data_IF_891409961576
#
_entry.id   IF_891409961576
#
_cell.length_a   1.000
_cell.length_b   1.000
_cell.length_c   1.000
_cell.angle_alpha   90.00
_cell.angle_beta   90.00
_cell.angle_gamma   90.00
#
_symmetry.space_group_name_H-M   'P 1'
#
loop_
_entity.id
_entity.type
_entity.pdbx_description
1 polymer ?
#
# COMPACT_ATOMS: atom_id res chain seq x y z
N UNK A 1 -5.15 6.68 -13.54
CA UNK A 1 -3.91 6.85 -13.73
C UNK A 1 -3.30 7.38 -15.03
N UNK A 2 -3.80 7.34 -16.10
CA UNK A 2 -3.42 7.72 -17.23
C UNK A 2 -3.71 8.77 -17.44
N UNK A 3 -4.74 9.76 -17.21
CA UNK A 3 -5.07 10.99 -17.39
C UNK A 3 -4.06 11.61 -16.13
N UNK A 4 -4.00 11.53 -14.77
CA UNK A 4 -2.72 12.10 -14.26
C UNK A 4 -1.35 11.69 -14.97
N UNK A 5 -1.32 10.76 -15.35
CA UNK A 5 0.13 10.72 -16.15
C UNK A 5 0.14 11.95 -17.35
N UNK A 6 -0.76 11.88 -18.10
CA UNK A 6 -0.53 12.34 -19.62
C UNK A 6 -0.16 14.10 -19.19
N UNK A 7 -0.69 14.49 -17.40
CA UNK A 7 -0.88 15.57 -16.73
C UNK A 7 0.35 16.02 -16.52
N UNK A 8 1.47 14.97 -16.32
CA UNK A 8 2.90 15.42 -15.48
C UNK A 8 3.41 16.67 -16.14
N UNK A 9 3.29 16.70 -17.85
CA UNK A 9 3.81 17.44 -18.22
C UNK A 9 3.25 18.69 -18.21
N UNK A 10 1.91 18.97 -18.17
CA UNK A 10 1.46 20.22 -17.73
C UNK A 10 1.93 20.98 -16.44
N UNK A 11 2.27 19.68 -15.05
CA UNK A 11 2.62 20.24 -14.05
C UNK A 11 3.89 20.63 -13.98
N UNK A 12 5.12 19.90 -14.91
CA UNK A 12 6.06 20.37 -14.94
C UNK A 12 6.51 21.82 -15.52
N UNK A 13 5.26 21.93 -16.09
CA UNK A 13 5.52 23.52 -16.45
C UNK A 13 4.96 24.67 -15.96
N UNK A 14 4.33 23.78 -15.07
CA UNK A 14 3.32 24.72 -14.09
C UNK A 14 2.02 25.11 -14.19
N UNK A 15 1.50 24.57 -15.41
CA UNK A 15 0.19 24.28 -15.30
C UNK A 15 -0.36 23.39 -14.77
N UNK A 16 -1.68 23.82 -13.66
CA UNK A 16 -2.27 22.56 -12.75
C UNK A 16 -4.01 23.04 -13.25
N UNK A 17 -4.47 23.90 -14.45
CA UNK A 17 -5.51 22.93 -15.15
C UNK A 17 -5.01 22.33 -15.94
N UNK A 18 -6.20 21.32 -15.99
CA UNK A 18 -6.28 20.49 -17.71
C UNK A 18 -7.38 19.91 -18.46
N UNK A 19 -6.94 19.72 -19.71
CA UNK A 19 -8.24 19.55 -20.45
C UNK A 19 -9.16 18.23 -20.39
N UNK A 20 -8.27 17.51 -19.78
CA UNK A 20 -8.77 16.15 -19.28
C UNK A 20 -9.95 15.88 -18.51
N UNK A 21 -11.11 15.93 -18.48
CA UNK A 21 -12.05 15.90 -17.70
C UNK A 21 -12.22 14.50 -16.27
N UNK A 22 -11.10 13.64 -16.50
CA UNK A 22 -10.80 12.60 -15.60
C UNK A 22 -9.85 12.96 -14.68
N UNK A 23 -8.57 14.06 -14.65
CA UNK A 23 -8.26 15.02 -14.28
C UNK A 23 -7.87 16.15 -14.12
N UNK A 24 -8.76 16.76 -13.73
CA UNK A 24 -9.13 18.43 -13.95
C UNK A 24 -8.35 19.18 -13.90
N UNK A 25 -7.45 18.94 -12.02
CA UNK A 25 -6.75 19.77 -11.73
C UNK A 25 -5.68 18.78 -10.45
N UNK A 26 -4.66 19.45 -10.22
CA UNK A 26 -3.52 18.95 -9.84
C UNK A 26 -4.19 18.46 -8.31
N UNK A 27 -3.54 17.03 -7.85
CA UNK A 27 -4.25 16.74 -6.49
C UNK A 27 -3.23 16.88 -5.43
N UNK A 28 -3.12 18.63 -5.49
CA UNK A 28 -2.40 19.24 -3.88
C UNK A 28 -2.76 20.29 -3.69
N UNK A 29 -3.00 20.74 -2.46
CA UNK A 29 -2.64 22.38 -2.06
C UNK A 29 -1.93 22.96 -2.26
N UNK A 30 -2.02 24.64 -2.35
CA UNK A 30 -1.04 25.05 -2.88
C UNK A 30 0.18 25.22 -2.01
N UNK A 31 1.27 25.34 -2.71
CA UNK A 31 2.68 25.20 -2.53
C UNK A 31 3.12 26.25 -1.41
N UNK A 32 3.56 26.40 -0.43
CA UNK A 32 4.24 27.30 0.41
C UNK A 32 5.11 28.15 -0.17
N UNK A 33 5.73 29.16 1.00
CA UNK A 33 6.31 30.33 0.54
C UNK A 33 7.62 29.87 -0.42
N UNK A 34 8.32 28.17 0.36
CA UNK A 34 9.77 27.53 -0.53
C UNK A 34 9.60 27.06 -1.30
N UNK A 35 8.19 26.63 -1.69
CA UNK A 35 7.63 25.48 -2.33
C UNK A 35 7.53 26.40 -4.05
N UNK A 36 7.02 27.64 -3.60
CA UNK A 36 6.53 28.63 -4.96
C UNK A 36 8.20 29.01 -5.12
N UNK A 37 9.42 29.23 -4.79
CA UNK A 37 10.81 29.89 -5.17
C UNK A 37 10.86 28.44 -6.01
N UNK A 38 10.24 27.28 -6.69
CA UNK A 38 11.13 26.28 -7.37
C UNK A 38 10.94 27.35 -8.89
N UNK A 39 11.97 26.91 -9.29
CA UNK A 39 12.27 27.49 -11.27
C UNK A 39 11.38 26.37 -12.12
N UNK A 40 10.60 26.40 -12.91
CA UNK A 40 9.72 26.01 -13.24
C UNK A 40 10.65 25.60 -15.31
N UNK A 41 10.12 24.61 -15.87
CA UNK A 41 10.60 24.77 -17.21
C UNK A 41 9.15 25.72 -17.71
N UNK A 42 10.07 27.02 -18.31
CA UNK A 42 9.52 28.09 -19.04
C UNK A 42 8.19 27.41 -19.95
N UNK A 43 7.09 27.82 -19.51
CA UNK A 43 5.62 27.66 -20.79
C UNK A 43 6.17 28.23 -21.92
N UNK A 44 7.10 27.69 -22.56
CA UNK A 44 7.80 27.80 -24.14
C UNK A 44 7.11 26.38 -25.05
N UNK A 45 5.83 26.51 -25.13
CA UNK A 45 5.68 25.43 -26.01
C UNK A 45 6.54 25.02 -27.49
N UNK A 46 7.21 25.95 -27.88
CA UNK A 46 8.10 26.33 -28.59
C UNK A 46 9.63 25.78 -28.37
N UNK A 47 10.04 25.61 -27.37
CA UNK A 47 11.05 25.04 -26.33
C UNK A 47 11.32 23.45 -26.65
N UNK A 48 12.54 23.13 -27.53
CA UNK A 48 13.16 21.65 -27.98
C UNK A 48 13.37 20.91 -26.28
N UNK A 49 13.27 21.82 -25.33
CA UNK A 49 13.22 21.00 -24.11
C UNK A 49 11.83 20.13 -23.62
N UNK A 50 10.48 20.88 -23.82
CA UNK A 50 8.91 20.57 -23.78
C UNK A 50 8.88 19.34 -25.11
N UNK A 51 9.37 19.83 -25.72
CA UNK A 51 8.82 19.17 -27.22
C UNK A 51 9.57 17.27 -26.75
N UNK A 52 10.62 17.83 -26.23
CA UNK A 52 11.46 16.01 -25.85
C UNK A 52 10.66 15.56 -24.71
N UNK A 53 10.26 16.26 -23.66
CA UNK A 53 9.76 16.15 -22.37
C UNK A 53 8.55 15.25 -22.77
N UNK A 54 7.50 15.87 -23.73
CA UNK A 54 6.22 15.13 -24.02
C UNK A 54 6.34 13.99 -25.11
N UNK A 55 7.24 14.05 -26.14
CA UNK A 55 7.61 12.80 -26.86
C UNK A 55 8.47 11.37 -26.14
N UNK A 56 8.75 11.86 -24.70
CA UNK A 56 9.09 10.96 -23.92
C UNK A 56 8.01 10.23 -23.04
N UNK A 57 8.04 11.34 -22.28
CA UNK A 57 6.58 10.94 -21.61
C UNK A 57 4.99 10.59 -22.13
N UNK A 58 4.69 10.90 -23.03
CA UNK A 58 3.54 10.86 -23.70
C UNK A 58 3.72 9.87 -24.81
N UNK A 59 4.86 8.96 -25.13
CA UNK A 59 4.87 8.70 -26.34
C UNK A 59 4.15 6.71 -26.08
N UNK A 60 3.68 6.28 -27.12
CA UNK A 60 2.51 5.38 -27.09
C UNK A 60 2.84 4.17 -26.44
N UNK A 61 4.26 3.39 -25.96
CA UNK A 61 4.85 2.65 -25.43
C UNK A 61 4.65 2.87 -24.22
N UNK A 62 5.08 4.08 -23.53
CA UNK A 62 4.71 4.76 -22.24
C UNK A 62 3.01 4.55 -21.82
N UNK A 63 2.28 5.95 -23.06
CA UNK A 63 1.07 5.09 -22.27
C UNK A 63 0.30 4.14 -22.25
N UNK A 64 0.60 3.19 -23.14
CA UNK A 64 0.63 1.49 -23.41
C UNK A 64 0.33 0.83 -21.83
N UNK A 65 1.96 1.11 -21.23
CA UNK A 65 2.20 0.71 -19.92
C UNK A 65 1.90 1.45 -18.91
N UNK A 66 1.12 2.58 -18.69
CA UNK A 66 0.77 3.19 -17.86
C UNK A 66 -0.67 3.01 -18.00
N UNK A 67 -1.51 2.65 -18.77
CA UNK A 67 -3.13 2.25 -19.11
C UNK A 67 -3.04 1.03 -18.24
N UNK A 68 -2.20 0.19 -18.25
CA UNK A 68 -1.57 -1.36 -17.85
C UNK A 68 -1.08 -1.40 -16.15
N UNK A 69 -0.70 0.02 -15.53
CA UNK A 69 -0.29 0.02 -14.51
C UNK A 69 -1.76 -0.05 -13.65
N UNK A 70 -1.69 -1.30 -12.05
CA UNK A 70 -2.83 -1.27 -11.68
C UNK A 70 -3.15 0.17 -10.79
N UNK A 71 -4.33 0.48 -10.71
CA UNK A 71 -4.68 1.67 -10.08
C UNK A 71 -4.50 1.29 -8.58
N UNK A 72 -3.37 1.93 -7.63
CA UNK A 72 -3.48 2.08 -6.89
C UNK A 72 -2.93 1.19 -5.07
N UNK A 73 -3.19 -0.17 -5.60
CA UNK A 73 -3.12 -0.40 -4.43
C UNK A 73 -1.82 -1.45 -4.38
N UNK A 74 -1.16 -1.27 -4.08
CA UNK A 74 0.04 -2.31 -3.86
C UNK A 74 -0.46 -3.62 -3.18
N UNK A 75 -0.36 -4.64 -3.96
CA UNK A 75 -0.88 -5.84 -3.33
C UNK A 75 -0.39 -6.31 -2.27
N UNK A 76 0.70 -6.16 -1.73
CA UNK A 76 1.69 -6.53 -0.27
C UNK A 76 0.42 -6.13 0.36
N UNK A 77 -0.50 -6.43 0.90
CA UNK A 77 -1.41 -6.09 1.89
C UNK A 77 -2.03 -7.11 1.77
N UNK A 78 -2.76 -7.49 0.23
CA UNK A 78 -4.17 -8.85 0.24
C UNK A 78 -2.82 -10.07 0.31
N UNK A 79 -1.61 -10.15 -0.46
CA UNK A 79 -0.46 -10.93 0.16
C UNK A 79 -0.67 -11.42 1.21
N UNK A 80 -0.01 -10.37 1.50
CA UNK A 80 0.26 -10.53 3.24
C UNK A 80 -1.04 -11.35 3.64
N UNK A 81 -2.51 -10.80 3.83
CA UNK A 81 -3.35 -11.80 4.23
C UNK A 81 -3.51 -13.28 3.96
N UNK A 82 -3.29 -13.42 2.14
CA UNK A 82 -3.08 -14.63 1.60
C UNK A 82 -1.96 -15.46 2.53
N UNK A 83 -1.34 -14.86 2.54
CA UNK A 83 0.05 -15.82 3.84
C UNK A 83 -0.36 -15.96 5.03
N UNK A 84 -1.06 -14.87 5.60
CA UNK A 84 -1.52 -15.26 7.24
C UNK A 84 -2.65 -16.57 7.48
N UNK A 85 -3.83 -16.15 6.30
CA UNK A 85 -4.44 -17.27 6.04
C UNK A 85 -4.19 -19.17 5.80
N UNK A 86 -2.67 -18.65 4.99
CA UNK A 86 -2.19 -20.15 4.80
C UNK A 86 -1.80 -20.60 5.91
N UNK A 87 -1.04 -20.01 7.18
CA UNK A 87 -0.40 -19.99 8.22
C UNK A 87 -1.33 -20.30 9.00
N UNK A 88 -3.01 -20.01 8.94
CA UNK A 88 -3.94 -20.82 9.70
C UNK A 88 -4.53 -21.97 9.21
N UNK A 89 -4.79 -21.74 8.09
CA UNK A 89 -5.44 -23.06 7.55
C UNK A 89 -4.35 -23.63 6.18
N UNK A 90 -3.31 -24.09 6.72
CA UNK A 90 -2.42 -24.80 5.36
C UNK A 90 -2.72 -25.47 3.93
N UNK A 91 -2.60 -25.16 3.31
CA UNK A 91 -3.35 -26.01 1.88
C UNK A 91 -3.00 -27.27 1.65
N UNK A 92 -2.11 -27.94 2.35
CA UNK A 92 -1.83 -29.18 2.49
C UNK A 92 -2.35 -30.11 3.67
N UNK A 93 -2.93 -29.15 4.42
CA UNK A 93 -4.32 -29.72 5.13
C UNK A 93 -5.06 -30.03 5.04
N UNK A 94 -6.24 -31.15 5.21
CA UNK A 94 -7.58 -30.92 5.30
C UNK A 94 -8.08 -30.55 6.41
N UNK A 95 -9.84 -29.78 5.79
CA UNK A 95 -10.42 -29.63 7.37
C UNK A 95 -11.61 -29.61 6.55
N UNK A 96 -12.59 -30.11 7.49
CA UNK A 96 -13.75 -29.69 8.07
C UNK A 96 -14.45 -28.46 7.58
N UNK A 97 -16.02 -28.22 6.93
CA UNK A 97 -15.78 -26.54 6.53
C UNK A 97 -15.93 -25.89 7.64
N UNK A 98 -16.41 -26.60 8.54
CA UNK A 98 -16.49 -25.90 10.42
C UNK A 98 -15.24 -25.38 10.91
N UNK A 99 -14.17 -26.43 10.72
CA UNK A 99 -12.88 -26.09 11.27
C UNK A 99 -11.84 -25.27 9.96
N UNK A 100 -12.31 -25.03 9.12
CA UNK A 100 -12.04 -24.35 8.11
C UNK A 100 -12.26 -22.97 8.35
N UNK A 101 -13.91 -22.33 8.78
CA UNK A 101 -14.53 -21.54 8.76
C UNK A 101 -13.55 -20.64 9.63
N UNK A 102 -13.80 -21.55 11.27
CA UNK A 102 -12.79 -21.12 12.38
C UNK A 102 -11.59 -20.38 11.72
N UNK A 103 -10.86 -21.20 11.04
CA UNK A 103 -9.49 -20.76 11.20
C UNK A 103 -9.09 -19.37 10.08
N UNK A 104 -10.76 -19.50 9.59
CA UNK A 104 -10.29 -18.22 8.47
C UNK A 104 -10.72 -16.62 9.26
N UNK A 105 -11.48 -17.09 10.22
CA UNK A 105 -12.11 -15.91 11.03
C UNK A 105 -10.84 -15.59 12.27
N UNK A 106 -9.97 -16.48 12.44
CA UNK A 106 -8.93 -16.24 13.27
C UNK A 106 -8.15 -15.75 12.84
N UNK A 107 -7.54 -16.29 10.98
CA UNK A 107 -6.78 -15.48 10.21
C UNK A 107 -7.26 -14.07 9.84
N UNK A 108 -8.62 -13.48 9.78
CA UNK A 108 -8.79 -12.15 10.03
C UNK A 108 -8.40 -11.45 10.87
N UNK A 109 -8.74 -11.69 11.96
CA UNK A 109 -8.88 -11.19 13.52
C UNK A 109 -7.57 -10.92 13.50
N UNK A 110 -6.44 -12.06 13.59
CA UNK A 110 -4.69 -11.92 13.70
C UNK A 110 -4.66 -10.82 12.66
N UNK A 111 -5.06 -10.44 11.13
CA UNK A 111 -4.51 -9.83 10.59
C UNK A 111 -5.04 -8.63 10.79
N UNK A 112 -6.09 -8.13 11.10
CA UNK A 112 -7.06 -6.79 11.60
C UNK A 112 -6.31 -6.34 13.02
N UNK A 113 -5.63 -6.97 13.81
CA UNK A 113 -4.53 -6.62 15.01
C UNK A 113 -3.49 -6.37 14.34
N UNK A 114 -2.74 -6.85 13.30
CA UNK A 114 -1.36 -6.82 13.16
C UNK A 114 -0.83 -6.37 11.84
N UNK A 115 -2.13 -5.71 11.21
CA UNK A 115 -1.86 -5.45 9.68
C UNK A 115 -1.43 -4.09 9.50
N UNK A 116 -1.36 -3.28 10.85
CA UNK A 116 -1.12 -1.42 10.84
C UNK A 116 -0.10 -1.45 12.18
N UNK A 117 0.73 -2.21 12.31
CA UNK A 117 1.94 -2.44 13.21
C UNK A 117 3.17 -1.47 13.05
N UNK A 118 3.21 -0.36 13.76
CA UNK A 118 4.08 0.18 14.07
C UNK A 118 5.93 -0.36 13.34
N UNK A 119 6.61 0.75 12.79
CA UNK A 119 7.99 0.26 13.12
C UNK A 119 8.59 0.25 14.54
N UNK A 120 9.29 -0.40 14.99
CA UNK A 120 10.11 -1.31 15.69
C UNK A 120 11.12 0.04 16.01
N UNK A 121 11.30 0.55 17.32
CA UNK A 121 12.43 2.03 17.77
C UNK A 121 13.33 0.88 18.34
N UNK A 122 14.50 1.61 18.33
CA UNK A 122 15.82 0.53 19.29
C UNK A 122 15.19 1.76 20.59
N UNK A 123 16.24 1.66 21.62
CA UNK A 123 16.52 1.85 23.03
C UNK A 123 17.00 3.28 22.45
N UNK A 124 17.14 3.85 21.82
CA UNK A 124 17.96 5.01 21.47
C UNK A 124 16.67 5.97 21.04
N UNK A 125 15.14 5.41 20.48
CA UNK A 125 14.29 5.88 19.45
C UNK A 125 14.18 6.31 18.29
N UNK A 126 15.24 5.79 17.91
CA UNK A 126 15.41 5.92 16.33
C UNK A 126 14.61 4.52 15.93
N UNK A 127 14.40 4.32 14.36
CA UNK A 127 13.26 2.96 13.81
C UNK A 127 14.37 2.10 13.49
N UNK A 128 14.06 1.05 13.01
CA UNK A 128 14.99 -0.35 13.11
C UNK A 128 14.42 -0.63 11.45
N UNK A 129 15.73 -0.94 11.16
CA UNK A 129 15.39 -1.43 9.38
C UNK A 129 16.65 -2.37 9.36
N UNK A 130 15.75 -3.56 8.36
CA UNK A 130 16.70 -4.64 7.78
C UNK A 130 16.63 -3.95 6.57
N UNK A 131 18.40 -4.74 6.09
CA UNK A 131 19.10 -4.89 4.53
C UNK A 131 18.11 -6.45 4.23
N UNK A 132 17.78 -6.05 2.76
CA UNK A 132 17.17 -7.28 1.95
C UNK A 132 17.72 -7.28 0.60
N UNK A 133 18.01 -8.67 0.27
CA UNK A 133 18.69 -8.26 -1.04
C UNK A 133 17.53 -9.09 -2.46
N UNK A 134 16.78 -8.19 -2.96
CA UNK A 134 15.64 -8.62 -3.78
C UNK A 134 16.31 -8.95 -4.64
N UNK A 135 16.11 -10.23 -4.96
CA UNK A 135 16.29 -10.93 -6.74
C UNK A 135 16.33 -9.93 -7.94
N UNK A 136 15.08 -9.04 -8.04
CA UNK A 136 15.12 -8.29 -9.02
C UNK A 136 15.86 -6.81 -8.92
N UNK A 137 16.86 -6.95 -8.10
CA UNK A 137 18.01 -5.94 -7.53
C UNK A 137 19.12 -6.24 -8.36
N UNK A 138 19.37 -7.04 -8.72
CA UNK A 138 20.71 -8.10 -8.99
C UNK A 138 21.82 -7.87 -8.42
N UNK A 139 21.74 -7.92 -7.06
CA UNK A 139 22.79 -7.72 -6.24
C UNK A 139 22.79 -6.46 -4.90
N UNK A 140 21.99 -5.59 -5.78
CA UNK A 140 21.73 -4.42 -4.90
C UNK A 140 20.91 -4.83 -3.73
N UNK A 141 20.71 -3.87 -2.45
CA UNK A 141 19.87 -3.72 -1.42
C UNK A 141 18.88 -2.83 -1.62
N UNK A 142 18.18 -3.03 -0.12
CA UNK A 142 16.71 -2.45 -0.22
C UNK A 142 16.77 -2.76 1.42
N UNK A 143 16.90 -1.28 2.01
CA UNK A 143 16.61 -1.08 3.47
C UNK A 143 14.48 -1.43 3.66
N UNK A 144 14.50 -2.73 4.42
CA UNK A 144 12.71 -2.77 4.82
C UNK A 144 12.69 -2.27 6.47
N UNK A 145 11.62 -1.90 6.28
CA UNK A 145 10.95 -1.41 8.06
C UNK A 145 10.61 -2.55 8.63
N UNK A 146 11.45 -2.75 10.06
CA UNK A 146 11.37 -3.75 10.93
C UNK A 146 10.20 -3.81 11.80
N UNK A 147 8.70 -4.42 11.53
CA UNK A 147 7.84 -3.96 12.43
C UNK A 147 7.58 -4.75 13.92
N UNK A 148 6.90 -3.82 14.95
CA UNK A 148 7.18 -4.60 15.92
C UNK A 148 6.32 -6.11 15.99
N UNK A 149 6.95 -6.41 17.07
CA UNK A 149 6.21 -7.88 17.41
C UNK A 149 4.55 -8.08 17.28
N UNK A 150 3.96 -9.22 16.93
CA UNK A 150 2.62 -9.25 16.57
C UNK A 150 2.05 -9.26 17.83
N UNK A 151 0.84 -8.59 18.13
CA UNK A 151 -0.04 -9.33 19.69
C UNK A 151 -1.07 -9.87 19.15
N UNK A 152 -1.78 -10.67 20.09
CA UNK A 152 -2.41 -11.71 19.95
C UNK A 152 -4.07 -11.28 20.84
N UNK A 153 -4.04 -10.11 21.42
CA UNK A 153 -5.49 -9.33 21.99
C UNK A 153 -6.64 -10.10 21.73
N UNK A 154 -6.95 -10.39 20.11
CA UNK A 154 -8.19 -10.84 20.09
C UNK A 154 -8.38 -12.22 20.37
N UNK A 155 -7.27 -12.95 20.98
CA UNK A 155 -7.82 -14.52 21.59
C UNK A 155 -8.12 -14.23 22.95
N UNK A 156 -7.54 -13.13 23.45
CA UNK A 156 -7.78 -12.77 25.16
C UNK A 156 -9.53 -12.22 25.03
N UNK A 157 -9.79 -11.65 24.25
CA UNK A 157 -11.24 -11.28 23.45
C UNK A 157 -11.94 -12.77 23.49
N UNK A 158 -11.44 -13.08 22.63
CA UNK A 158 -12.79 -14.93 22.28
C UNK A 158 -12.79 -15.66 23.57
N UNK A 159 -11.68 -15.46 24.48
CA UNK A 159 -11.68 -16.54 25.21
C UNK A 159 -12.59 -15.86 26.43
N UNK A 160 -12.59 -14.89 26.45
CA UNK A 160 -13.78 -14.00 27.61
C UNK A 160 -15.01 -13.95 26.98
N UNK A 161 -15.50 -13.81 25.73
CA UNK A 161 -16.70 -14.06 24.76
C UNK A 161 -17.17 -15.70 25.12
N UNK A 162 -16.13 -16.81 24.95
CA UNK A 162 -16.39 -18.14 25.44
C UNK A 162 -17.25 -18.33 26.24
N UNK A 163 -16.05 -17.43 27.75
CA UNK A 163 -16.93 -17.81 28.95
C UNK A 163 -18.13 -17.05 29.19
N UNK A 164 -18.28 -16.19 28.37
CA UNK A 164 -19.63 -15.68 28.91
C UNK A 164 -20.51 -16.77 28.51
N UNK A 165 -20.68 -16.79 26.89
CA UNK A 165 -21.44 -17.76 26.30
C UNK A 165 -21.81 -19.07 27.03
N UNK A 166 -20.29 -19.75 27.48
CA UNK A 166 -20.83 -20.40 28.40
C UNK A 166 -21.49 -20.50 30.11
N UNK A 167 -21.06 -19.63 30.40
CA UNK A 167 -21.86 -19.32 31.68
C UNK A 167 -23.64 -18.88 31.51
N UNK A 168 -23.50 -18.35 30.40
CA UNK A 168 -24.84 -17.68 29.95
C UNK A 168 -25.70 -19.31 29.42
N UNK A 169 -25.33 -20.20 29.26
CA UNK A 169 -25.93 -21.13 28.11
C UNK A 169 -26.00 -22.16 29.57
N UNK A 170 -25.68 -22.49 30.48
CA UNK A 170 -25.72 -23.20 31.49
C UNK A 170 -26.78 -22.71 32.61
N UNK A 171 -28.37 -22.07 31.89
CA UNK A 171 -29.50 -21.85 32.68
C UNK A 171 -30.60 -22.32 32.09
N UNK A 172 -30.62 -23.28 31.07
CA UNK A 172 -31.74 -23.95 30.47
C UNK A 172 -31.23 -26.03 30.74
N UNK A 173 -30.13 -25.92 31.14
CA UNK A 173 -30.45 -27.69 31.14
C UNK A 173 -29.93 -27.74 32.68
#
# INVERSE_FOLDING_TARGET
MAAKWASVVNHIMNIHVHENPLFPVCSHPRLDAEGRLKVWVQNVLDSKVAEELIRILQSASVMRGVKKMSPIHQTSSVENFHMVINHFSPKMMAYSYQSMLCRFYLAAMYYNENAGRDQRKKTDGTKRWKISFPRSKGGDYVLQKVLDNPTHEYVNNLLIEMTKLALAGNKDR
#
